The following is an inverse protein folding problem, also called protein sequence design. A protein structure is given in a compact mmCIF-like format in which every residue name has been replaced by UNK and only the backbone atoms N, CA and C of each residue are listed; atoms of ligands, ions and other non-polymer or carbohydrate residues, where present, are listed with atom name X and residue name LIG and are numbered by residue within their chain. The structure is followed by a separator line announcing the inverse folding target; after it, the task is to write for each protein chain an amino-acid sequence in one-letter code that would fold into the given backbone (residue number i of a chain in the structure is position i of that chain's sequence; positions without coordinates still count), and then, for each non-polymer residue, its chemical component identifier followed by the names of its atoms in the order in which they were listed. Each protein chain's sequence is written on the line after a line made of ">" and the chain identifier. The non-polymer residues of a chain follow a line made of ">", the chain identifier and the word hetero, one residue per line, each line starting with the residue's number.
data_IF_421016087719
#
_entry.id   IF_421016087719
#
_cell.length_a   1.000
_cell.length_b   1.000
_cell.length_c   1.000
_cell.angle_alpha   90.00
_cell.angle_beta   90.00
_cell.angle_gamma   90.00
#
_symmetry.space_group_name_H-M   'P 1'
#
loop_
_entity.id
_entity.type
_entity.pdbx_description
1 polymer ?
#
# COMPACT_ATOMS: atom_id res chain seq x y z
N UNK A 1 1.21 -6.54 2.10
CA UNK A 1 0.88 -5.57 2.30
C UNK A 1 0.53 -4.93 0.88
N UNK A 2 0.97 -5.19 -0.11
CA UNK A 2 0.77 -4.83 -1.43
C UNK A 2 -0.86 -5.02 -1.96
N UNK A 3 -1.03 -6.42 -1.50
CA UNK A 3 -2.56 -6.37 -2.11
C UNK A 3 -3.24 -5.99 -0.94
N UNK A 4 -3.43 -5.39 0.35
CA UNK A 4 -4.02 -4.73 0.92
C UNK A 4 -3.88 -3.05 0.33
N UNK A 5 -2.53 -2.74 -0.16
CA UNK A 5 -2.70 -1.25 -0.58
C UNK A 5 -3.89 -1.16 -1.92
N UNK A 6 -3.73 -2.08 -2.92
CA UNK A 6 -4.66 -2.23 -3.57
C UNK A 6 -6.43 -1.98 -3.39
N UNK A 7 -6.59 -3.13 -2.60
CA UNK A 7 -8.19 -3.32 -1.58
C UNK A 7 -8.34 -1.57 -1.11
N UNK A 8 -6.93 -1.07 -0.44
CA UNK A 8 -7.47 0.47 -0.06
C UNK A 8 -7.38 1.46 -1.59
N UNK A 9 -6.40 1.32 -2.17
CA UNK A 9 -7.03 2.60 -3.50
C UNK A 9 -8.59 2.09 -4.51
N UNK A 10 -8.65 1.07 -4.56
CA UNK A 10 -10.09 0.31 -4.50
C UNK A 10 -11.36 0.81 -3.73
N UNK A 11 -10.97 0.83 -2.68
CA UNK A 11 -11.76 1.52 -1.53
C UNK A 11 -12.39 3.20 -1.32
N UNK A 12 -10.77 3.85 -1.44
CA UNK A 12 -10.87 4.91 -1.85
C UNK A 12 -11.26 5.62 -3.01
N UNK A 13 -11.06 5.33 -4.25
CA UNK A 13 -10.82 5.36 -6.04
C UNK A 13 -12.08 6.33 -5.84
N UNK A 14 -12.14 7.51 -6.48
CA UNK A 14 -13.07 8.91 -6.87
C UNK A 14 -13.93 8.19 -8.11
N UNK A 15 -13.27 7.56 -8.94
CA UNK A 15 -14.20 7.37 -10.21
C UNK A 15 -14.51 5.89 -9.69
N UNK A 16 -16.04 5.35 -9.17
CA UNK A 16 -16.62 3.99 -8.55
C UNK A 16 -16.26 3.01 -10.48
N UNK A 17 -16.63 3.52 -11.33
CA UNK A 17 -16.65 2.68 -12.41
C UNK A 17 -14.96 2.02 -13.10
N UNK A 18 -13.80 3.32 -12.44
CA UNK A 18 -12.71 2.34 -12.70
C UNK A 18 -12.49 1.02 -12.27
N UNK A 19 -11.34 0.04 -13.13
CA UNK A 19 -11.31 -0.90 -12.64
C UNK A 19 -10.18 -1.51 -12.77
N UNK A 20 -9.19 -0.92 -13.94
CA UNK A 20 -8.07 -0.76 -13.94
C UNK A 20 -6.88 -0.84 -12.92
N UNK A 21 -5.90 -1.39 -12.84
CA UNK A 21 -5.13 -1.25 -11.72
C UNK A 21 -3.04 -1.35 -12.42
N UNK A 22 -2.66 -0.70 -13.06
CA UNK A 22 -1.13 -0.75 -13.40
C UNK A 22 -0.22 -0.96 -12.52
N UNK A 23 1.10 -1.98 -12.85
CA UNK A 23 1.95 -2.95 -11.92
C UNK A 23 3.42 -2.52 -13.32
N UNK A 24 3.94 -2.11 -12.65
CA UNK A 24 5.37 -1.91 -13.26
C UNK A 24 6.41 -3.23 -13.75
N UNK A 25 6.56 -2.49 -14.35
CA UNK A 25 7.34 -4.13 -15.56
C UNK A 25 8.65 -4.78 -13.84
N UNK A 26 8.75 -3.65 -13.43
CA UNK A 26 9.98 -4.25 -12.41
C UNK A 26 9.74 -4.80 -11.43
N UNK A 27 7.98 -5.16 -11.37
CA UNK A 27 7.60 -5.59 -10.54
C UNK A 27 8.47 -6.90 -9.53
N UNK A 28 8.50 -7.35 -8.34
CA UNK A 28 8.54 -9.13 -8.26
C UNK A 28 7.66 -10.14 -8.62
N UNK A 29 8.23 -11.17 -8.77
CA UNK A 29 7.13 -11.92 -9.31
C UNK A 29 5.69 -12.53 -8.86
N UNK A 30 6.67 -12.86 -7.41
CA UNK A 30 5.55 -13.44 -6.26
C UNK A 30 4.88 -12.34 -6.29
N UNK A 31 5.21 -11.00 -5.89
CA UNK A 31 4.36 -9.79 -5.64
C UNK A 31 2.94 -10.01 -6.48
N UNK A 32 3.22 -10.16 -7.89
CA UNK A 32 2.55 -9.85 -9.32
C UNK A 32 1.55 -11.00 -8.95
N UNK A 33 1.73 -12.38 -8.84
CA UNK A 33 1.12 -13.45 -8.65
C UNK A 33 0.35 -13.25 -7.74
N UNK A 34 0.55 -13.10 -6.68
CA UNK A 34 -0.43 -12.77 -5.00
C UNK A 34 -1.35 -11.59 -5.89
N UNK A 35 -0.82 -10.67 -6.24
CA UNK A 35 -1.78 -9.17 -7.12
C UNK A 35 -3.10 -10.30 -7.83
N UNK A 36 -2.84 -10.99 -8.57
CA UNK A 36 -3.71 -11.29 -9.83
C UNK A 36 -4.66 -12.84 -9.02
N UNK A 37 -3.82 -13.22 -7.90
CA UNK A 37 -5.47 -14.34 -7.23
C UNK A 37 -5.97 -13.11 -6.58
N UNK A 38 -5.86 -11.95 -5.91
CA UNK A 38 -6.76 -11.24 -5.35
C UNK A 38 -7.23 -10.21 -6.04
N UNK A 39 -7.02 -9.69 -7.19
CA UNK A 39 -7.93 -9.03 -8.31
C UNK A 39 -8.89 -10.10 -8.91
N UNK A 40 -8.85 -10.84 -9.31
CA UNK A 40 -9.87 -12.00 -10.43
C UNK A 40 -10.66 -11.94 -9.75
N UNK A 41 -10.95 -12.25 -8.04
CA UNK A 41 -12.10 -12.37 -7.83
C UNK A 41 -13.26 -10.98 -7.95
N UNK A 42 -12.11 -9.98 -7.53
CA UNK A 42 -13.02 -8.42 -7.65
C UNK A 42 -13.30 -8.15 -9.16
N UNK A 43 -12.96 -8.49 -10.11
CA UNK A 43 -13.01 -8.00 -11.47
C UNK A 43 -12.09 -6.93 -11.96
N UNK A 44 -11.13 -6.59 -11.35
CA UNK A 44 -9.61 -5.93 -10.97
C UNK A 44 -8.92 -6.25 -12.45
N UNK A 45 -8.66 -5.34 -13.23
CA UNK A 45 -7.81 -5.48 -14.77
C UNK A 45 -6.32 -4.98 -14.18
N UNK A 46 -5.75 -6.36 -14.05
CA UNK A 46 -4.31 -5.48 -13.69
C UNK A 46 -3.65 -5.79 -15.10
N UNK A 47 -2.50 -4.39 -15.57
CA UNK A 47 -2.19 -4.31 -16.39
C UNK A 47 -0.33 -4.22 -16.30
N UNK A 48 0.47 -4.23 -17.08
CA UNK A 48 1.42 -3.96 -16.94
C UNK A 48 2.25 -3.18 -17.69
N UNK A 49 3.19 -1.70 -16.60
CA UNK A 49 3.59 -0.83 -17.63
C UNK A 49 4.95 -0.66 -17.96
N UNK A 50 5.37 0.23 -18.78
CA UNK A 50 6.93 -0.02 -18.52
C UNK A 50 6.88 2.06 -18.58
N UNK A 51 8.04 2.08 -17.38
CA UNK A 51 8.55 3.47 -16.63
C UNK A 51 8.71 4.44 -18.46
N UNK A 52 9.15 3.63 -18.91
CA UNK A 52 9.98 4.74 -20.51
C UNK A 52 8.99 5.02 -21.36
N UNK A 53 7.59 4.41 -21.49
CA UNK A 53 6.21 4.43 -22.04
C UNK A 53 4.95 4.22 -21.18
N UNK A 54 4.61 5.25 -20.07
CA UNK A 54 4.00 5.00 -19.25
C UNK A 54 2.35 6.15 -19.52
N UNK A 55 1.03 5.24 -20.31
CA UNK A 55 0.40 6.09 -20.57
C UNK A 55 -0.99 5.31 -19.21
N UNK A 56 -1.78 6.49 -18.85
CA UNK A 56 -3.08 6.16 -18.04
C UNK A 56 -4.19 6.76 -18.66
N UNK A 57 -5.43 6.12 -18.67
CA UNK A 57 -6.48 6.81 -18.90
C UNK A 57 -7.63 6.59 -17.34
N UNK A 58 -8.85 7.19 -17.86
CA UNK A 58 -10.06 7.11 -16.92
C UNK A 58 -10.64 6.20 -16.21
N UNK A 59 -10.20 4.82 -16.64
CA UNK A 59 -10.36 3.28 -15.90
C UNK A 59 -9.16 3.11 -14.69
N UNK A 60 -8.30 3.67 -15.14
CA UNK A 60 -7.16 3.46 -13.83
C UNK A 60 -7.47 4.02 -12.82
N UNK A 61 -7.79 3.42 -11.40
CA UNK A 61 -7.74 3.71 -10.24
C UNK A 61 -6.75 3.78 -9.43
N UNK A 62 -5.58 3.14 -9.73
CA UNK A 62 -4.26 3.48 -8.64
C UNK A 62 -3.11 2.36 -10.05
N UNK A 63 -2.10 2.63 -9.09
CA UNK A 63 -0.82 2.31 -9.79
C UNK A 63 0.03 1.72 -8.92
N UNK A 64 0.96 0.95 -9.26
CA UNK A 64 1.90 0.09 -8.51
C UNK A 64 3.22 -0.09 -8.99
N UNK A 65 4.06 0.80 -8.20
CA UNK A 65 5.89 1.01 -8.52
C UNK A 65 6.77 -0.09 -7.67
N UNK A 66 7.59 -0.89 -7.85
CA UNK A 66 8.70 -1.72 -7.02
C UNK A 66 9.89 -0.56 -7.17
N UNK A 67 10.61 -0.16 -6.05
CA UNK A 67 11.87 0.40 -6.04
C UNK A 67 12.72 -0.52 -4.73
N UNK A 68 14.24 -0.56 -4.95
CA UNK A 68 14.75 -1.17 -5.88
C UNK A 68 13.55 -2.38 -6.69
N UNK A 69 13.37 -2.02 -8.33
CA UNK A 69 12.80 -3.07 -8.80
C UNK A 69 13.58 -4.43 -8.94
N UNK A 70 13.15 -4.95 -9.58
CA UNK A 70 13.75 -6.77 -9.50
C UNK A 70 15.38 -7.05 -10.26
N UNK A 71 15.58 -5.74 -11.26
CA UNK A 71 16.60 -5.50 -11.47
C UNK A 71 17.56 -4.85 -11.05
N UNK A 72 17.16 -4.22 -9.68
CA UNK A 72 17.91 -3.77 -8.82
C UNK A 72 18.03 -2.01 -9.26
N UNK A 73 17.25 -1.79 -10.50
CA UNK A 73 17.24 -0.45 -10.59
C UNK A 73 16.24 0.28 -10.07
N UNK A 74 16.95 1.70 -9.58
CA UNK A 74 16.38 2.75 -9.11
C UNK A 74 16.38 4.20 -9.72
N UNK A 75 14.87 4.77 -9.60
CA UNK A 75 14.65 5.67 -10.54
C UNK A 75 13.81 6.78 -9.71
N UNK A 76 13.55 7.98 -10.27
CA UNK A 76 12.86 9.06 -9.65
C UNK A 76 11.63 8.42 -10.36
N UNK A 77 10.42 8.75 -9.73
CA UNK A 77 8.85 8.33 -10.05
C UNK A 77 8.31 9.73 -9.66
N UNK A 78 8.79 10.85 -9.84
CA UNK A 78 8.03 11.50 -9.62
C UNK A 78 7.26 12.18 -10.69
N UNK A 79 7.69 12.16 -11.83
CA UNK A 79 6.80 12.77 -13.28
C UNK A 79 5.87 11.66 -13.22
N UNK A 80 5.68 9.64 -13.53
CA UNK A 80 4.54 9.43 -13.48
C UNK A 80 3.50 9.62 -12.17
N UNK A 81 3.80 10.01 -10.70
CA UNK A 81 3.10 10.17 -9.50
C UNK A 81 2.72 11.79 -9.68
N UNK A 82 2.86 12.61 -10.50
CA UNK A 82 2.20 13.62 -11.21
C UNK A 82 1.55 13.34 -11.96
N UNK A 83 1.25 12.74 -12.93
CA UNK A 83 0.59 12.09 -14.28
C UNK A 83 -0.92 11.33 -13.63
N UNK A 84 -0.23 10.79 -12.65
CA UNK A 84 -1.41 9.68 -12.07
C UNK A 84 -2.33 10.56 -11.12
N UNK A 85 -1.95 11.51 -10.61
CA UNK A 85 -3.04 12.52 -10.02
C UNK A 85 -3.56 13.41 -10.84
N UNK A 86 -3.42 13.54 -12.08
CA UNK A 86 -4.07 14.20 -12.88
C UNK A 86 -5.71 13.49 -13.10
N UNK A 87 -4.93 12.04 -13.41
CA UNK A 87 -6.30 11.21 -12.98
C UNK A 87 -7.06 10.81 -11.82
N UNK A 88 -6.80 11.48 -10.77
CA UNK A 88 -7.36 10.99 -9.29
C UNK A 88 -7.25 9.67 -9.54
N UNK A 89 -6.05 8.78 -9.59
CA UNK A 89 -5.71 7.29 -8.98
C UNK A 89 -4.92 7.64 -8.19
N UNK A 90 -4.46 6.55 -7.65
CA UNK A 90 -3.72 6.56 -6.37
C UNK A 90 -2.48 5.79 -6.65
N UNK A 91 -1.43 6.39 -6.18
CA UNK A 91 -0.09 5.86 -6.42
C UNK A 91 0.53 4.73 -4.88
N UNK A 92 0.64 3.56 -5.49
CA UNK A 92 1.23 2.65 -4.43
C UNK A 92 3.24 2.66 -4.66
N UNK A 93 3.80 2.86 -3.97
CA UNK A 93 5.20 1.88 -4.06
C UNK A 93 5.48 0.92 -2.85
N UNK A 94 5.97 0.08 -3.25
CA UNK A 94 6.71 -0.97 -2.69
C UNK A 94 8.01 -0.75 -2.68
N UNK A 95 8.88 -0.52 -1.64
CA UNK A 95 9.93 -0.01 -1.50
C UNK A 95 10.67 -1.00 -0.63
N UNK A 96 12.16 -0.77 -0.60
CA UNK A 96 13.24 -1.50 0.67
C UNK A 96 13.26 -0.04 1.49
N UNK A 97 13.02 -0.73 2.90
CA UNK A 97 13.43 0.58 3.83
C UNK A 97 14.94 1.09 3.48
N UNK A 98 16.08 0.25 3.00
CA UNK A 98 17.29 0.17 3.16
C UNK A 98 17.36 1.27 1.87
N UNK A 99 16.81 1.28 1.21
CA UNK A 99 16.98 2.18 -0.13
C UNK A 99 16.49 3.81 0.29
N UNK A 100 15.91 3.88 1.06
CA UNK A 100 15.12 5.01 1.64
C UNK A 100 16.33 5.90 2.26
N UNK A 101 17.22 4.88 2.71
CA UNK A 101 18.36 5.96 3.68
C UNK A 101 19.38 6.73 2.40
N UNK A 102 18.88 6.34 1.21
CA UNK A 102 19.88 6.66 -0.11
C UNK A 102 19.26 7.74 -0.84
N UNK A 103 17.79 7.36 -1.25
CA UNK A 103 16.82 8.28 -1.87
C UNK A 103 16.12 9.09 -1.07
N UNK A 104 15.32 9.68 -1.46
CA UNK A 104 14.41 10.99 -0.73
C UNK A 104 12.97 9.82 -0.60
N UNK A 105 12.59 9.92 0.53
CA UNK A 105 11.30 9.16 0.64
C UNK A 105 9.88 9.31 -0.27
N UNK A 106 9.55 8.44 -0.23
CA UNK A 106 8.49 8.15 -1.41
C UNK A 106 6.99 8.66 -1.28
N UNK A 107 7.15 9.18 0.46
CA UNK A 107 5.92 10.06 0.80
C UNK A 107 6.37 11.35 0.48
N UNK A 108 7.38 11.63 0.67
CA UNK A 108 7.66 13.41 0.13
C UNK A 108 7.87 13.68 -1.34
N UNK A 109 7.76 12.33 -2.18
CA UNK A 109 7.79 12.75 -3.65
C UNK A 109 6.45 13.05 -3.98
N UNK A 110 5.11 12.66 -3.09
CA UNK A 110 3.95 12.34 -3.53
C UNK A 110 3.09 10.86 -3.42
N UNK A 111 3.63 9.57 -2.74
CA UNK A 111 3.63 8.95 -3.21
C UNK A 111 2.34 8.83 -2.04
N UNK A 112 1.38 8.19 -2.44
CA UNK A 112 -0.40 8.00 -1.14
C UNK A 112 -0.05 7.15 -0.70
N UNK A 113 0.59 5.73 -0.93
CA UNK A 113 0.76 4.72 -0.30
C UNK A 113 2.44 3.77 -0.23
N UNK A 114 2.75 4.01 0.81
CA UNK A 114 4.21 3.48 0.74
C UNK A 114 3.77 2.01 1.71
N UNK A 115 4.70 1.03 0.79
CA UNK A 115 4.52 -0.29 1.45
C UNK A 115 6.22 -0.91 1.27
N UNK A 116 6.13 -2.53 1.81
CA UNK A 116 7.29 -2.88 2.10
C UNK A 116 7.75 -4.02 3.27
N UNK A 117 8.86 -4.63 3.52
CA UNK A 117 9.08 -5.20 4.20
C UNK A 117 10.01 -4.83 5.16
N UNK A 118 10.17 -4.96 6.85
CA UNK A 118 10.57 -4.76 7.82
C UNK A 118 11.96 -5.57 7.87
N UNK A 119 11.84 -7.06 7.48
CA UNK A 119 12.87 -7.89 7.52
C UNK A 119 14.29 -7.40 7.27
N UNK A 120 14.65 -6.12 6.59
CA UNK A 120 15.67 -5.31 6.61
C UNK A 120 16.19 -4.63 7.82
N UNK A 121 15.31 -4.62 8.54
CA UNK A 121 14.70 -3.86 10.24
C UNK A 121 15.35 -5.01 11.37
N UNK A 122 15.80 -6.12 10.70
CA UNK A 122 16.49 -6.99 12.16
C UNK A 122 15.57 -8.15 12.38
N UNK A 123 14.41 -8.60 11.67
CA UNK A 123 13.45 -9.47 11.93
C UNK A 123 14.21 -10.71 11.56
N UNK A 124 14.25 -11.90 11.97
CA UNK A 124 14.76 -13.03 11.84
C UNK A 124 14.21 -13.72 10.69
N UNK A 125 14.92 -14.42 10.01
CA UNK A 125 13.76 -15.49 9.46
C UNK A 125 13.44 -16.99 10.26
N UNK A 126 13.68 -17.10 10.82
CA UNK A 126 13.43 -18.07 12.10
C UNK A 126 12.02 -19.18 11.70
N UNK A 127 12.51 -20.52 11.50
CA UNK A 127 11.61 -21.42 10.93
C UNK A 127 10.30 -20.90 9.75
N UNK A 128 10.93 -20.51 8.80
CA UNK A 128 10.21 -19.96 7.95
C UNK A 128 9.71 -18.53 8.13
N UNK A 129 10.06 -17.60 9.06
CA UNK A 129 9.83 -16.46 9.34
C UNK A 129 9.02 -15.74 9.68
N UNK A 130 8.73 -14.80 10.83
CA UNK A 130 7.84 -13.59 10.79
C UNK A 130 8.01 -12.59 9.90
N UNK A 131 6.46 -12.32 8.66
CA UNK A 131 7.05 -11.63 7.44
C UNK A 131 6.01 -10.44 8.37
N UNK A 132 7.36 -9.56 8.85
CA UNK A 132 6.77 -7.97 9.60
C UNK A 132 6.64 -7.31 8.20
N UNK A 133 5.63 -6.53 8.05
CA UNK A 133 5.52 -5.66 6.73
C UNK A 133 5.06 -4.06 7.25
N UNK A 134 5.34 -2.72 6.39
CA UNK A 134 4.93 -1.78 6.87
C UNK A 134 3.77 -1.21 6.23
N UNK A 135 3.24 -0.30 6.10
CA UNK A 135 1.67 -0.08 5.60
C UNK A 135 2.48 1.48 6.11
N UNK A 136 2.35 2.50 5.05
CA UNK A 136 2.27 4.07 5.60
C UNK A 136 1.76 4.60 4.43
N UNK A 137 0.40 5.83 4.91
CA UNK A 137 -0.43 6.41 3.73
C UNK A 137 -0.20 7.90 4.44
N UNK A 138 -1.05 9.20 2.88
CA UNK A 138 -1.51 10.06 3.61
C UNK A 138 -2.75 10.42 4.85
N UNK A 139 -2.49 10.94 5.48
CA UNK A 139 -3.50 11.12 7.04
C UNK A 139 -4.90 11.18 6.09
N UNK A 140 -5.77 11.70 5.33
CA UNK A 140 -6.81 11.67 4.64
C UNK A 140 -6.98 10.17 4.62
N UNK A 141 -6.42 9.17 4.44
CA UNK A 141 -6.83 7.80 3.99
C UNK A 141 -6.50 6.79 5.21
N UNK A 142 -6.88 7.58 6.14
CA UNK A 142 -6.46 6.96 7.56
C UNK A 142 -7.66 6.11 7.86
N UNK A 143 -8.62 6.29 7.70
CA UNK A 143 -10.03 5.90 8.31
C UNK A 143 -10.15 4.41 7.22
N UNK A 144 -9.14 4.10 6.31
CA UNK A 144 -9.26 3.01 4.99
C UNK A 144 -7.96 2.17 5.29
N UNK A 145 -7.02 2.69 6.44
CA UNK A 145 -5.71 1.79 6.69
C UNK A 145 -5.93 -0.13 6.59
N UNK A 146 -5.30 -0.53 6.38
CA UNK A 146 -5.69 -2.28 7.07
C UNK A 146 -5.06 -2.21 8.11
N UNK A 147 -5.74 -3.43 9.18
CA UNK A 147 -5.39 -3.64 10.60
C UNK A 147 -5.63 -2.12 11.32
N UNK A 148 -5.13 -2.01 12.82
CA UNK A 148 -5.03 -2.12 13.58
C UNK A 148 -4.79 -0.56 14.05
N UNK A 149 -4.77 0.57 14.54
CA UNK A 149 -4.39 1.99 14.84
C UNK A 149 -4.36 2.05 16.38
N UNK A 150 -3.15 1.79 16.98
CA UNK A 150 -3.24 1.84 18.45
C UNK A 150 -2.92 3.67 18.97
N UNK A 151 -3.93 4.37 19.36
CA UNK A 151 -3.12 5.67 20.17
C UNK A 151 -3.26 5.42 21.37
N UNK A 152 -2.09 6.86 21.88
CA UNK A 152 -1.75 7.07 23.35
C UNK A 152 -2.92 7.95 23.94
N UNK A 153 -3.12 7.96 25.38
CA UNK A 153 -4.35 8.17 25.75
C UNK A 153 -4.18 8.36 27.25
N UNK A 154 -4.48 9.65 28.43
CA UNK A 154 -4.73 8.85 29.63
C UNK A 154 -5.94 8.22 29.98
N UNK A 155 -5.52 7.87 30.98
CA UNK A 155 -6.77 6.51 32.15
C UNK A 155 -7.44 7.82 32.89
N UNK A 156 -8.60 7.56 33.78
CA UNK A 156 -8.96 8.23 34.73
C UNK A 156 -8.08 9.14 35.75
N UNK A 157 -7.55 8.65 36.28
CA UNK A 157 -6.31 8.85 36.80
C UNK A 157 -5.02 9.89 36.33
N UNK A 158 -5.19 9.87 35.00
CA UNK A 158 -4.23 11.13 34.32
C UNK A 158 -2.99 10.22 33.85
N UNK A 159 -2.81 8.71 33.83
CA UNK A 159 -1.84 7.96 33.71
C UNK A 159 -1.90 7.75 32.37
N UNK A 160 -0.58 7.07 31.56
CA UNK A 160 -0.60 7.23 30.61
C UNK A 160 -1.24 5.82 30.04
N UNK A 161 -2.16 5.37 28.98
CA UNK A 161 -2.84 4.31 28.58
C UNK A 161 -2.97 4.08 26.89
N UNK A 162 -2.76 2.99 26.79
CA UNK A 162 -2.99 2.59 25.29
C UNK A 162 -4.42 2.16 24.60
N UNK A 163 -4.52 2.56 23.74
CA UNK A 163 -6.34 2.87 23.35
C UNK A 163 -6.69 2.37 21.42
N UNK A 164 -7.36 1.44 21.55
CA UNK A 164 -7.75 1.38 19.89
C UNK A 164 -7.87 2.56 19.31
N UNK A 165 -7.64 3.12 18.14
CA UNK A 165 -8.15 4.37 17.75
C UNK A 165 -8.99 3.74 16.40
N UNK A 166 -9.76 4.27 16.01
CA UNK A 166 -10.49 3.93 14.63
C UNK A 166 -11.82 3.06 15.15
N UNK A 167 -11.80 2.53 16.23
CA UNK A 167 -13.14 1.52 16.63
C UNK A 167 -14.36 0.93 15.70
N UNK A 168 -14.45 1.98 15.02
CA UNK A 168 -15.79 1.88 14.20
C UNK A 168 -15.54 0.71 12.74
N UNK A 169 -14.21 -0.04 12.67
CA UNK A 169 -13.85 -0.49 11.79
C UNK A 169 -13.70 -2.09 12.33
N UNK A 170 -14.30 -2.52 13.08
CA UNK A 170 -14.55 -3.98 13.81
C UNK A 170 -15.72 -4.54 12.59
N UNK A 171 -15.30 -6.05 12.52
CA UNK A 171 -16.06 -6.85 11.79
C UNK A 171 -17.42 -6.90 12.59
N UNK A 172 -17.69 -7.41 13.69
CA UNK A 172 -18.98 -7.37 14.47
C UNK A 172 -19.75 -6.06 14.68
N UNK A 173 -19.48 -4.89 14.04
CA UNK A 173 -20.09 -3.48 13.37
C UNK A 173 -19.89 -3.15 12.10
N UNK A 174 -19.30 -3.91 11.57
CA UNK A 174 -19.09 -3.15 9.75
C UNK A 174 -19.77 -4.89 8.95
N UNK A 175 -19.60 -5.62 9.73
CA UNK A 175 -19.89 -6.92 9.05
C UNK A 175 -18.99 -6.88 7.97
N UNK A 176 -19.69 -7.03 6.09
CA UNK A 176 -18.65 -6.95 4.77
C UNK A 176 -18.14 -5.70 4.61
N UNK A 177 -18.68 -4.91 5.49
CA UNK A 177 -17.62 -3.38 5.52
C UNK A 177 -16.63 -2.80 6.29
N UNK A 178 -16.41 -4.07 7.02
CA UNK A 178 -15.17 -4.16 7.73
C UNK A 178 -14.11 -3.92 7.45
N UNK A 179 -13.16 -3.39 7.68
CA UNK A 179 -11.72 -2.79 7.65
C UNK A 179 -10.72 -4.30 7.72
N UNK A 180 -10.40 -4.58 6.43
CA UNK A 180 -9.60 -6.37 6.76
C UNK A 180 -8.36 -6.04 8.07
N UNK A 181 -7.91 -6.93 8.32
CA UNK A 181 -6.94 -6.93 9.66
C UNK A 181 -6.24 -8.38 8.99
N UNK A 182 -4.82 -7.62 9.00
CA UNK A 182 -3.94 -8.54 8.80
C UNK A 182 -3.06 -8.88 10.11
N UNK A 183 -3.09 -10.03 11.01
CA UNK A 183 -2.73 -9.96 12.31
C UNK A 183 -1.11 -11.16 11.55
N UNK A 184 0.35 -10.67 11.74
CA UNK A 184 1.62 -11.33 11.91
C UNK A 184 1.94 -11.74 13.63
N UNK A 185 2.29 -12.56 13.14
CA UNK A 185 2.98 -13.68 14.51
C UNK A 185 4.14 -12.25 15.18
#
# INVERSE_FOLDING_TARGET
>A
SVAEAISMSLAVRKNKNANKFLVDQEILPQTFDVLKTRCEPLGIVLEIFDNNNFEIDHHVFGILIQLPGKNGRIWDPTLIINQVHKFDAIVTIAIDPLAQVLIKPMGELGADIVVGSAQRLGVPIAFGGPHAAFFATKEIYKRQIPGRIVGQSVDVEGNQALRLALQTREQHIRRDKATSNICTA
#
